data_IF_616681212914
#
_entry.id   IF_616681212914
#
_cell.length_a   1.000
_cell.length_b   1.000
_cell.length_c   1.000
_cell.angle_alpha   90.00
_cell.angle_beta   90.00
_cell.angle_gamma   90.00
#
_symmetry.space_group_name_H-M   'P 1'
#
loop_
_entity.id
_entity.type
_entity.pdbx_description
1 polymer ?
#
# COMPACT_ATOMS: atom_id res chain seq x y z
N UNK A 1 -29.65 43.72 -30.72
CA UNK A 1 -29.72 45.34 -30.03
C UNK A 1 -30.56 44.52 -29.27
N UNK A 2 -32.13 43.78 -29.47
CA UNK A 2 -33.19 43.45 -28.67
C UNK A 2 -32.99 42.36 -27.17
N UNK A 3 -31.82 41.42 -27.70
CA UNK A 3 -31.54 40.44 -26.48
C UNK A 3 -31.00 40.50 -24.95
N UNK A 4 -30.48 41.71 -24.87
CA UNK A 4 -29.71 42.07 -23.76
C UNK A 4 -30.96 42.92 -22.70
N UNK A 5 -31.72 43.92 -23.43
CA UNK A 5 -33.16 44.42 -22.70
C UNK A 5 -33.85 43.12 -22.22
N UNK A 6 -34.42 42.72 -22.99
CA UNK A 6 -35.48 41.07 -22.49
C UNK A 6 -34.96 40.80 -21.82
N UNK A 7 -33.79 39.61 -21.52
CA UNK A 7 -32.83 39.56 -20.36
C UNK A 7 -33.17 40.04 -19.31
N UNK A 8 -32.41 41.54 -19.10
CA UNK A 8 -32.84 42.30 -17.79
C UNK A 8 -33.92 42.74 -17.36
N UNK A 9 -35.02 42.80 -17.98
CA UNK A 9 -36.46 42.73 -17.60
C UNK A 9 -37.02 41.74 -17.30
N UNK A 10 -36.70 40.16 -17.65
CA UNK A 10 -37.11 39.04 -16.88
C UNK A 10 -35.93 39.12 -15.65
N UNK A 11 -34.58 39.46 -15.53
CA UNK A 11 -34.22 38.94 -14.39
C UNK A 11 -35.04 40.04 -12.88
N UNK A 12 -35.04 41.15 -13.35
CA UNK A 12 -35.76 42.25 -13.03
C UNK A 12 -37.85 41.10 -12.50
N UNK A 13 -38.23 40.64 -13.06
CA UNK A 13 -39.62 40.40 -13.16
C UNK A 13 -39.21 39.06 -12.30
N UNK A 14 -38.31 38.65 -11.82
CA UNK A 14 -38.00 37.00 -11.44
C UNK A 14 -38.75 36.33 -10.14
N UNK A 15 -39.73 35.08 -10.41
CA UNK A 15 -40.09 35.23 -9.05
C UNK A 15 -39.40 34.59 -8.25
N UNK A 16 -39.39 34.86 -6.79
CA UNK A 16 -38.59 34.69 -5.62
C UNK A 16 -37.73 33.21 -5.75
N UNK A 17 -38.34 32.18 -6.51
CA UNK A 17 -37.79 30.80 -6.16
C UNK A 17 -36.88 30.49 -7.38
N UNK A 18 -36.85 31.06 -8.69
CA UNK A 18 -36.35 31.58 -9.80
C UNK A 18 -35.01 31.76 -9.84
N UNK A 19 -34.78 33.27 -9.10
CA UNK A 19 -33.90 33.81 -8.36
C UNK A 19 -32.64 33.01 -7.15
N UNK A 20 -33.68 32.29 -6.50
CA UNK A 20 -33.11 31.27 -5.74
C UNK A 20 -32.19 30.22 -6.38
N UNK A 21 -32.70 29.69 -6.99
CA UNK A 21 -32.14 28.49 -7.85
C UNK A 21 -31.06 28.79 -8.76
N UNK A 22 -31.15 30.55 -9.28
CA UNK A 22 -30.45 31.15 -9.88
C UNK A 22 -28.89 31.72 -9.25
N UNK A 23 -28.98 31.38 -7.80
CA UNK A 23 -28.08 31.38 -6.90
C UNK A 23 -27.40 29.95 -6.32
N UNK A 24 -28.31 29.56 -6.57
CA UNK A 24 -27.71 28.11 -6.24
C UNK A 24 -26.92 27.24 -7.05
N UNK A 25 -27.39 27.59 -8.73
CA UNK A 25 -26.95 27.29 -9.63
C UNK A 25 -25.27 28.14 -9.44
N UNK A 26 -25.58 28.95 -9.64
CA UNK A 26 -24.14 30.04 -9.70
C UNK A 26 -23.41 29.35 -8.91
N UNK A 27 -23.41 29.02 -7.40
CA UNK A 27 -22.56 28.64 -6.63
C UNK A 27 -22.11 27.13 -6.86
N UNK A 28 -22.97 26.38 -7.58
CA UNK A 28 -22.76 25.41 -8.09
C UNK A 28 -21.35 25.25 -8.97
N UNK A 29 -21.87 26.24 -10.13
CA UNK A 29 -21.13 26.51 -11.09
C UNK A 29 -19.39 26.75 -10.66
N UNK A 30 -18.97 27.54 -9.39
CA UNK A 30 -18.03 28.23 -8.96
C UNK A 30 -17.47 26.71 -7.82
N UNK A 31 -18.35 26.40 -7.76
CA UNK A 31 -17.59 25.04 -7.12
C UNK A 31 -17.19 23.64 -8.10
N UNK A 32 -17.62 23.98 -9.08
CA UNK A 32 -16.90 22.73 -10.80
C UNK A 32 -15.79 23.76 -10.89
N UNK A 33 -15.51 24.95 -10.85
CA UNK A 33 -14.32 25.44 -11.37
C UNK A 33 -13.67 25.42 -10.20
N UNK A 34 -13.59 25.55 -9.66
CA UNK A 34 -12.30 25.32 -8.08
C UNK A 34 -12.56 23.36 -8.37
N UNK A 35 -12.85 22.96 -8.22
CA UNK A 35 -12.53 20.93 -8.64
C UNK A 35 -12.08 21.31 -9.96
N UNK A 36 -12.27 21.97 -10.83
CA UNK A 36 -11.54 21.44 -12.25
C UNK A 36 -9.84 22.30 -11.92
N UNK A 37 -10.10 23.21 -11.08
CA UNK A 37 -9.15 24.14 -10.95
C UNK A 37 -7.45 23.23 -10.06
N UNK A 38 -8.83 22.13 -9.12
CA UNK A 38 -7.72 21.35 -8.45
C UNK A 38 -7.40 20.24 -9.20
N UNK A 39 -8.26 19.34 -9.68
CA UNK A 39 -7.69 18.70 -10.85
C UNK A 39 -6.38 18.94 -11.66
N UNK A 40 -7.11 19.91 -11.97
CA UNK A 40 -5.31 20.92 -13.24
C UNK A 40 -4.19 20.86 -12.63
N UNK A 41 -4.27 21.05 -11.37
CA UNK A 41 -3.04 21.27 -10.57
C UNK A 41 -2.21 19.62 -9.81
N UNK A 42 -3.36 18.96 -10.02
CA UNK A 42 -2.76 17.70 -9.21
C UNK A 42 -2.44 16.84 -10.70
N UNK A 43 -2.93 17.10 -11.94
CA UNK A 43 -2.50 16.99 -12.75
C UNK A 43 -1.45 17.52 -13.78
N UNK A 44 -0.95 18.62 -13.03
CA UNK A 44 -0.01 19.35 -13.97
C UNK A 44 1.36 18.65 -12.65
N UNK A 45 0.96 18.53 -11.59
CA UNK A 45 1.92 17.89 -11.16
C UNK A 45 3.15 17.03 -11.34
N UNK A 46 4.59 16.54 -11.95
CA UNK A 46 4.96 15.76 -12.11
C UNK A 46 4.95 14.40 -11.89
N UNK A 47 4.09 13.96 -12.61
CA UNK A 47 3.56 12.01 -12.29
C UNK A 47 4.55 11.53 -12.79
N UNK A 48 5.85 10.67 -11.78
CA UNK A 48 6.93 10.10 -12.02
C UNK A 48 5.77 9.01 -12.88
N UNK A 49 6.61 8.85 -13.70
CA UNK A 49 5.81 7.59 -14.96
C UNK A 49 6.25 6.64 -14.04
N UNK A 50 5.33 5.97 -13.83
CA UNK A 50 5.89 4.13 -13.47
C UNK A 50 5.30 3.32 -14.65
N UNK A 51 6.72 2.62 -14.88
CA UNK A 51 6.47 1.90 -16.27
C UNK A 51 5.36 0.65 -16.15
N UNK A 52 5.13 -0.13 -17.19
CA UNK A 52 4.01 -0.51 -17.17
C UNK A 52 4.99 -2.02 -16.25
N UNK A 53 3.72 -2.90 -15.00
CA UNK A 53 4.41 -4.02 -14.86
C UNK A 53 5.46 -3.38 -13.45
N UNK A 54 5.33 -2.04 -13.10
CA UNK A 54 5.89 -1.64 -11.72
C UNK A 54 4.86 -1.48 -10.99
N UNK A 55 5.32 -1.10 -9.93
CA UNK A 55 4.69 -0.64 -8.75
C UNK A 55 5.49 0.92 -7.94
N UNK A 56 4.76 1.80 -7.18
CA UNK A 56 5.02 2.52 -5.88
C UNK A 56 5.23 1.33 -4.49
N UNK A 57 6.02 1.37 -4.21
CA UNK A 57 6.62 0.78 -3.42
C UNK A 57 7.41 1.78 -1.80
N UNK A 58 6.98 1.54 -0.83
CA UNK A 58 7.75 2.44 0.02
C UNK A 58 9.14 2.15 0.28
N UNK A 59 9.95 3.39 0.37
CA UNK A 59 11.31 3.12 0.45
C UNK A 59 11.84 2.25 2.21
N UNK A 60 11.20 2.77 2.66
CA UNK A 60 11.33 1.99 4.00
C UNK A 60 9.99 1.22 4.78
N UNK A 61 10.22 0.50 5.29
CA UNK A 61 9.01 -0.33 5.95
C UNK A 61 8.85 -0.50 7.36
N UNK A 62 7.89 -0.30 8.38
CA UNK A 62 7.56 0.60 9.35
C UNK A 62 6.00 -0.60 10.01
N UNK A 63 6.02 0.33 11.27
CA UNK A 63 4.78 -0.15 11.97
C UNK A 63 3.73 0.91 11.32
N UNK A 64 4.52 2.02 11.35
CA UNK A 64 3.52 3.34 11.09
C UNK A 64 2.88 3.38 9.27
N UNK A 65 3.50 2.77 8.29
CA UNK A 65 2.87 2.21 7.29
C UNK A 65 2.33 0.94 6.73
N UNK A 66 2.07 0.45 8.42
CA UNK A 66 1.26 -1.02 8.26
C UNK A 66 2.27 -2.34 7.56
N UNK A 67 3.54 -2.16 7.01
CA UNK A 67 4.31 -3.30 6.53
C UNK A 67 4.36 -4.15 7.91
N UNK A 68 4.97 -4.13 8.99
CA UNK A 68 5.16 -4.62 9.99
C UNK A 68 3.95 -5.85 10.35
N UNK A 69 2.43 -5.80 10.22
CA UNK A 69 1.48 -6.39 10.31
C UNK A 69 1.29 -7.08 9.05
N UNK A 70 1.29 -6.87 8.42
CA UNK A 70 1.23 -7.08 7.20
C UNK A 70 2.30 -8.44 6.66
N UNK A 71 3.39 -8.26 6.99
CA UNK A 71 4.63 -9.20 6.69
C UNK A 71 5.16 -9.99 7.73
N UNK A 72 4.91 -9.97 9.04
CA UNK A 72 5.51 -10.31 9.95
C UNK A 72 4.80 -11.78 9.73
N UNK A 73 5.69 -12.95 9.73
CA UNK A 73 4.82 -14.25 10.04
C UNK A 73 5.30 -14.88 8.51
N UNK A 74 4.89 -14.14 7.52
CA UNK A 74 4.63 -14.16 5.95
C UNK A 74 6.08 -14.73 5.70
N UNK A 75 7.12 -14.95 6.27
CA UNK A 75 8.67 -15.05 5.99
C UNK A 75 8.86 -16.46 6.52
N UNK A 76 9.33 -17.15 5.96
CA UNK A 76 9.49 -18.47 7.05
C UNK A 76 10.51 -19.24 6.26
N UNK A 77 11.76 -19.82 6.88
CA UNK A 77 12.85 -20.96 6.10
C UNK A 77 12.35 -22.25 6.71
N UNK A 78 12.98 -22.85 6.10
CA UNK A 78 12.71 -25.08 5.99
C UNK A 78 14.11 -24.82 6.36
N UNK A 79 14.57 -25.55 7.63
CA UNK A 79 16.20 -26.07 7.95
C UNK A 79 16.42 -27.32 8.69
N UNK A 80 16.93 -28.41 8.11
CA UNK A 80 17.30 -29.66 8.44
C UNK A 80 18.56 -29.23 9.77
N UNK A 81 17.97 -29.67 10.85
CA UNK A 81 19.16 -29.45 11.76
C UNK A 81 18.85 -31.38 12.69
N UNK A 82 20.54 -31.73 12.91
CA UNK A 82 20.82 -32.76 13.60
C UNK A 82 19.68 -32.62 15.07
N UNK A 83 19.16 -33.63 15.17
CA UNK A 83 18.01 -34.25 16.06
C UNK A 83 19.04 -34.46 17.48
N UNK A 84 18.97 -33.94 18.88
CA UNK A 84 19.00 -34.05 19.95
C UNK A 84 19.51 -35.24 20.48
N UNK A 85 18.61 -35.77 20.03
CA UNK A 85 19.21 -37.74 20.07
C UNK A 85 20.35 -38.29 19.65
N UNK A 86 21.09 -37.58 18.43
CA UNK A 86 22.50 -37.82 18.01
C UNK A 86 23.49 -37.44 19.49
N UNK A 87 23.17 -36.94 20.18
CA UNK A 87 24.11 -36.60 21.68
C UNK A 87 24.06 -37.38 22.18
N UNK A 88 23.09 -38.16 22.44
CA UNK A 88 22.96 -39.53 23.61
C UNK A 88 23.28 -40.73 22.79
N UNK A 89 24.59 -41.11 23.85
CA UNK A 89 25.48 -42.23 23.09
C UNK A 89 24.75 -43.67 23.86
N UNK A 90 23.60 -43.68 23.80
CA UNK A 90 22.44 -44.84 24.71
C UNK A 90 22.64 -45.91 24.42
N UNK A 91 23.53 -46.68 23.99
CA UNK A 91 23.62 -48.09 22.81
C UNK A 91 22.75 -49.42 23.09
N UNK A 92 21.86 -48.90 24.14
CA UNK A 92 20.77 -50.02 24.59
C UNK A 92 19.54 -49.57 24.42
N UNK A 93 19.03 -48.62 23.73
CA UNK A 93 17.36 -47.87 23.67
C UNK A 93 17.18 -48.43 22.01
N UNK A 94 16.39 -49.86 21.99
CA UNK A 94 15.67 -50.03 20.97
C UNK A 94 14.47 -49.52 20.59
N UNK A 95 14.37 -48.32 21.30
CA UNK A 95 13.21 -47.15 21.59
C UNK A 95 13.75 -46.08 20.18
N UNK A 96 12.64 -45.80 18.81
CA UNK A 96 13.01 -45.08 17.56
C UNK A 96 12.94 -43.60 18.51
N UNK A 97 13.63 -42.78 18.23
CA UNK A 97 13.27 -41.15 18.58
C UNK A 97 12.11 -40.62 18.05
N UNK A 98 10.91 -40.54 18.82
CA UNK A 98 9.56 -39.83 18.76
C UNK A 98 9.57 -38.57 17.74
N UNK A 99 11.18 -37.54 17.65
CA UNK A 99 11.01 -36.32 17.66
C UNK A 99 11.55 -36.37 15.23
N UNK A 100 12.83 -37.53 15.28
CA UNK A 100 13.55 -37.90 14.38
C UNK A 100 13.00 -39.20 13.46
N UNK A 101 12.38 -39.98 14.46
CA UNK A 101 12.09 -41.07 13.72
C UNK A 101 13.18 -42.44 13.53
N UNK A 102 14.37 -41.76 14.44
CA UNK A 102 15.55 -42.65 14.04
C UNK A 102 16.35 -42.36 12.94
N UNK A 103 16.13 -40.93 12.07
CA UNK A 103 17.10 -40.48 11.01
C UNK A 103 17.99 -40.03 11.54
N UNK A 104 17.82 -39.04 12.97
CA UNK A 104 18.92 -38.09 13.55
C UNK A 104 18.79 -36.65 12.73
N UNK A 105 17.81 -36.63 12.30
CA UNK A 105 17.53 -35.22 11.69
C UNK A 105 16.20 -34.51 11.85
N UNK A 106 15.77 -33.54 11.71
CA UNK A 106 14.47 -33.42 12.06
C UNK A 106 14.32 -31.81 11.14
N UNK A 107 12.91 -31.32 10.35
CA UNK A 107 12.69 -30.16 9.75
C UNK A 107 12.17 -28.98 10.98
N UNK A 108 13.09 -27.71 10.87
CA UNK A 108 13.07 -26.86 11.48
C UNK A 108 12.27 -25.68 11.08
N UNK A 109 10.76 -25.27 10.84
CA UNK A 109 10.22 -24.19 10.37
C UNK A 109 10.91 -22.46 11.16
N UNK A 110 11.69 -21.85 10.54
CA UNK A 110 11.99 -20.32 11.18
C UNK A 110 11.61 -19.66 10.67
N UNK A 111 10.57 -18.87 11.24
CA UNK A 111 10.23 -17.35 10.92
C UNK A 111 10.85 -16.08 10.95
N UNK A 112 11.57 -15.61 9.48
CA UNK A 112 12.41 -14.44 9.50
C UNK A 112 11.90 -13.69 10.68
N UNK A 113 13.00 -12.78 11.15
CA UNK A 113 12.16 -12.01 12.11
C UNK A 113 12.47 -10.34 11.68
N UNK A 114 11.58 -9.62 12.19
CA UNK A 114 11.06 -8.59 11.32
C UNK A 114 12.33 -7.71 11.07
N UNK A 115 13.40 -7.55 11.71
CA UNK A 115 14.70 -7.18 11.45
C UNK A 115 15.42 -7.08 9.94
N UNK A 116 15.43 -8.82 9.94
CA UNK A 116 15.85 -8.90 8.68
C UNK A 116 14.97 -9.04 7.71
N UNK A 117 13.47 -8.88 7.55
CA UNK A 117 12.81 -8.38 6.60
C UNK A 117 13.05 -6.85 6.40
N UNK A 118 13.35 -6.13 6.99
CA UNK A 118 13.46 -4.50 6.96
C UNK A 118 14.89 -4.63 6.07
N UNK A 119 15.84 -5.27 6.73
CA UNK A 119 17.36 -5.36 5.86
C UNK A 119 17.23 -6.00 4.77
N UNK A 120 17.01 -6.76 4.32
CA UNK A 120 16.35 -7.21 2.91
C UNK A 120 15.32 -6.74 2.10
N UNK A 121 14.51 -5.44 2.33
CA UNK A 121 14.24 -4.76 1.72
C UNK A 121 14.76 -3.33 1.28
N UNK A 122 14.99 -3.06 2.62
CA UNK A 122 16.53 -1.97 2.41
C UNK A 122 17.09 -2.36 1.27
N UNK A 123 17.89 -3.54 1.27
CA UNK A 123 18.89 -3.61 -0.18
C UNK A 123 17.87 -3.50 -1.05
N UNK A 124 16.64 -4.42 -1.49
CA UNK A 124 15.76 -4.19 -2.65
C UNK A 124 15.26 -2.53 -2.68
N UNK A 125 15.19 -2.00 -2.19
CA UNK A 125 14.52 -0.54 -2.24
C UNK A 125 15.40 0.70 -2.92
N UNK A 126 17.08 0.06 -1.91
CA UNK A 126 18.56 0.81 -2.42
C UNK A 126 18.91 0.54 -3.95
N UNK A 127 18.91 -0.54 -4.38
CA UNK A 127 18.89 -1.10 -5.87
C UNK A 127 17.74 -1.17 -7.15
N UNK A 128 16.75 -1.14 -6.42
CA UNK A 128 15.40 -1.23 -7.48
C UNK A 128 14.78 0.12 -7.59
N UNK A 129 15.32 1.33 -7.12
CA UNK A 129 14.77 2.58 -7.46
C UNK A 129 15.14 2.40 -8.80
N UNK A 130 13.76 3.47 -9.65
CA UNK A 130 13.65 4.18 -11.00
C UNK A 130 14.26 5.42 -10.65
N UNK A 131 15.85 5.18 -11.07
CA UNK A 131 16.38 6.81 -10.78
C UNK A 131 15.97 7.41 -12.26
N UNK A 132 15.75 8.86 -11.50
CA UNK A 132 15.25 9.61 -12.35
C UNK A 132 16.22 10.39 -13.10
#
# INVERSE_FOLDING_TARGET
>A
MSNAIELAQYLEAGRPGELELLGYLSDAAKELRRLAAVEAELTALPGQVVPSGYGILPLALTAGNGAKYLLSGEFKEIYEDACECQAFDDEDSDDECEMCGGYGEVQIVRVISWSNIKAIWAMAASNLEIKS
#
